data_IF_320679428601
#
_entry.id   IF_320679428601
#
_cell.length_a   1.000
_cell.length_b   1.000
_cell.length_c   1.000
_cell.angle_alpha   90.00
_cell.angle_beta   90.00
_cell.angle_gamma   90.00
#
_symmetry.space_group_name_H-M   'P 1'
#
loop_
_entity.id
_entity.type
_entity.pdbx_description
1 polymer ?
#
# COMPACT_ATOMS: atom_id res chain seq x y z
N UNK A 1 10.14 -36.03 -5.33
CA UNK A 1 9.64 -35.37 -4.20
C UNK A 1 8.36 -34.30 -4.86
N UNK A 2 7.28 -34.45 -4.42
CA UNK A 2 6.06 -33.71 -4.69
C UNK A 2 6.73 -32.33 -4.42
N UNK A 3 6.92 -31.42 -5.44
CA UNK A 3 6.84 -30.16 -5.43
C UNK A 3 5.73 -29.76 -5.23
N UNK A 4 5.05 -30.11 -4.00
CA UNK A 4 4.15 -28.75 -3.12
C UNK A 4 4.18 -27.41 -4.30
N UNK A 5 3.32 -26.91 -5.31
CA UNK A 5 3.10 -25.72 -5.64
C UNK A 5 3.03 -24.82 -4.32
N UNK A 6 3.78 -24.25 -4.25
CA UNK A 6 3.45 -23.25 -2.90
C UNK A 6 2.58 -22.25 -3.52
N UNK A 7 1.43 -21.53 -3.73
CA UNK A 7 0.77 -20.93 -3.93
C UNK A 7 1.53 -19.73 -4.36
N UNK A 8 1.94 -19.43 -5.54
CA UNK A 8 2.69 -17.68 -5.03
C UNK A 8 1.87 -16.63 -5.04
N UNK A 9 1.94 -15.60 -4.40
CA UNK A 9 1.30 -14.00 -3.97
C UNK A 9 0.32 -14.03 -5.68
N UNK A 10 -0.95 -13.79 -5.34
CA UNK A 10 -1.53 -13.23 -6.46
C UNK A 10 -2.65 -13.04 -6.39
N UNK A 11 -3.54 -12.99 -7.77
CA UNK A 11 -5.41 -12.96 -7.25
C UNK A 11 -5.65 -14.44 -7.61
N UNK A 12 -6.70 -14.35 -6.95
CA UNK A 12 -7.93 -15.59 -6.91
C UNK A 12 -7.91 -16.45 -5.57
N UNK A 13 -7.52 -15.79 -4.48
CA UNK A 13 -7.66 -16.35 -3.64
C UNK A 13 -8.92 -16.09 -3.07
N UNK A 14 -8.96 -16.53 -1.37
CA UNK A 14 -9.92 -15.78 -0.12
C UNK A 14 -9.65 -15.21 0.99
N UNK A 15 -8.37 -14.27 0.93
CA UNK A 15 -7.86 -13.54 1.95
C UNK A 15 -8.21 -11.95 1.07
N UNK A 16 -7.82 -10.99 1.72
CA UNK A 16 -7.86 -9.65 1.79
C UNK A 16 -7.00 -8.96 2.43
N UNK A 17 -6.35 -7.61 1.65
CA UNK A 17 -5.73 -6.27 2.81
C UNK A 17 -6.33 -5.23 2.73
N UNK A 18 -6.34 -4.67 4.00
CA UNK A 18 -7.16 -3.45 3.52
C UNK A 18 -6.75 -2.32 4.75
N UNK A 19 -6.57 -0.90 4.50
CA UNK A 19 -5.96 -0.21 5.50
C UNK A 19 -6.59 1.20 5.10
N UNK A 20 -5.87 2.11 6.15
CA UNK A 20 -6.16 3.71 5.65
C UNK A 20 -4.59 4.42 5.01
N UNK A 21 -5.31 5.63 3.83
CA UNK A 21 -3.54 6.38 3.28
C UNK A 21 -4.11 7.82 4.32
N UNK A 22 -3.26 8.30 4.88
CA UNK A 22 -3.05 9.32 5.72
C UNK A 22 -1.93 10.64 5.04
N UNK A 23 -2.77 12.06 4.81
CA UNK A 23 -1.88 12.85 4.26
C UNK A 23 -1.47 13.70 5.47
N UNK A 24 -0.34 14.24 5.65
CA UNK A 24 0.54 15.57 6.60
C UNK A 24 0.89 16.30 5.36
N UNK A 25 0.20 17.47 5.41
CA UNK A 25 0.33 18.28 4.79
C UNK A 25 0.95 19.64 5.63
N UNK A 26 2.79 20.29 4.92
CA UNK A 26 3.37 20.72 5.39
C UNK A 26 3.04 22.23 4.82
N UNK A 27 3.88 23.51 5.56
CA UNK A 27 4.30 24.67 4.92
C UNK A 27 5.41 24.09 3.46
N UNK A 28 5.55 25.02 2.63
CA UNK A 28 6.22 25.15 1.39
C UNK A 28 8.11 25.17 1.90
N UNK A 29 8.30 24.94 3.46
CA UNK A 29 9.54 24.29 3.49
C UNK A 29 9.74 23.38 4.11
N UNK A 30 8.40 22.67 4.27
CA UNK A 30 8.02 21.20 4.88
C UNK A 30 9.18 21.41 6.78
N UNK A 31 8.97 21.90 7.32
CA UNK A 31 8.87 22.57 8.54
C UNK A 31 7.97 22.30 9.82
N UNK A 32 6.67 23.06 9.15
CA UNK A 32 5.58 23.08 10.05
C UNK A 32 4.47 22.27 9.42
N UNK A 33 4.06 21.08 10.16
CA UNK A 33 2.40 20.80 9.91
C UNK A 33 1.72 21.26 10.11
N UNK A 34 0.87 21.61 8.98
CA UNK A 34 -0.53 22.60 8.90
C UNK A 34 -1.86 21.82 9.34
N UNK A 35 -1.72 20.81 8.42
CA UNK A 35 -3.14 19.52 8.38
C UNK A 35 -2.98 17.75 8.47
N UNK A 36 -3.07 17.06 9.25
CA UNK A 36 -3.18 15.78 8.95
C UNK A 36 -4.75 15.24 8.75
N UNK A 37 -5.14 14.52 7.34
CA UNK A 37 -6.08 13.76 7.41
C UNK A 37 -6.12 13.00 6.47
N UNK A 38 -7.42 12.02 6.33
CA UNK A 38 -7.34 10.91 5.48
C UNK A 38 -7.44 11.05 3.85
N UNK A 39 -6.41 10.50 3.64
CA UNK A 39 -6.55 11.03 1.51
C UNK A 39 -7.37 10.16 0.98
N UNK A 40 -8.36 10.88 0.70
CA UNK A 40 -9.44 10.98 -0.33
C UNK A 40 -8.83 10.49 -2.01
N UNK A 41 -8.97 9.64 -2.79
CA UNK A 41 -9.12 9.66 -4.41
C UNK A 41 -7.32 9.42 -4.71
N UNK A 42 -6.85 9.06 -3.40
CA UNK A 42 -5.21 8.52 -3.50
C UNK A 42 -4.86 7.09 -4.11
N UNK A 43 -4.41 7.22 -5.08
CA UNK A 43 -3.88 5.31 -5.97
C UNK A 43 -2.73 4.78 -4.80
N UNK A 44 -3.12 3.75 -4.64
CA UNK A 44 -3.20 2.19 -3.61
C UNK A 44 -2.21 1.24 -4.50
N UNK A 45 -1.07 0.94 -4.72
CA UNK A 45 -0.35 0.19 -5.67
C UNK A 45 -0.74 -1.45 -4.65
N UNK A 46 -0.37 -2.50 -5.69
CA UNK A 46 0.62 -4.00 -4.94
C UNK A 46 1.54 -4.21 -5.63
N UNK A 47 1.96 -4.34 -5.18
CA UNK A 47 3.10 -5.78 -5.77
C UNK A 47 2.79 -7.11 -5.70
N UNK A 48 2.59 -8.34 -6.35
CA UNK A 48 2.89 -9.39 -6.21
C UNK A 48 3.82 -10.98 -5.86
N UNK A 49 4.39 -10.87 -4.49
CA UNK A 49 5.67 -10.98 -4.17
C UNK A 49 6.93 -10.55 -4.52
N UNK A 50 7.66 -10.96 -5.73
CA UNK A 50 8.77 -10.64 -6.34
C UNK A 50 8.58 -9.61 -7.79
N UNK A 51 7.02 -9.80 -8.07
CA UNK A 51 6.98 -9.31 -9.40
C UNK A 51 7.67 -7.59 -9.67
N UNK A 52 8.41 -7.56 -10.92
CA UNK A 52 9.12 -6.24 -11.26
C UNK A 52 8.20 -5.40 -11.80
N UNK A 53 6.90 -5.01 -11.67
CA UNK A 53 6.18 -4.09 -11.68
C UNK A 53 5.01 -4.31 -11.14
N UNK A 54 4.54 -3.17 -11.02
CA UNK A 54 2.71 -2.86 -10.27
C UNK A 54 1.93 -4.12 -11.02
N UNK A 55 1.37 -4.66 -9.86
CA UNK A 55 0.54 -5.96 -10.09
C UNK A 55 -0.88 -5.70 -10.14
N UNK A 56 -1.37 -5.00 -9.29
CA UNK A 56 -3.14 -4.44 -9.52
C UNK A 56 -2.82 -2.51 -8.66
N UNK A 57 -3.80 -2.04 -8.68
CA UNK A 57 -4.26 -0.72 -7.89
C UNK A 57 -5.47 -0.61 -7.60
N UNK A 58 -5.55 0.27 -6.44
CA UNK A 58 -6.93 1.22 -5.76
C UNK A 58 -6.87 2.19 -5.89
N UNK A 59 -7.87 2.66 -5.52
CA UNK A 59 -8.67 4.39 -5.04
C UNK A 59 -8.68 4.35 -3.95
N UNK A 60 -8.12 5.36 -3.00
CA UNK A 60 -8.69 5.43 -1.68
C UNK A 60 -10.23 5.70 -1.56
N UNK A 61 -11.47 5.55 -0.89
CA UNK A 61 -12.51 6.02 -0.46
C UNK A 61 -12.16 7.46 0.35
N UNK A 62 -13.86 7.91 0.38
CA UNK A 62 -13.75 9.08 1.31
C UNK A 62 -13.04 9.22 2.46
N UNK A 63 -13.10 8.15 2.92
CA UNK A 63 -12.09 7.96 4.49
C UNK A 63 -11.22 7.54 4.85
N UNK A 64 -10.11 7.39 3.38
CA UNK A 64 -8.88 7.31 3.00
C UNK A 64 -8.76 5.75 2.99
N UNK A 65 -9.27 5.20 3.00
CA UNK A 65 -9.82 3.45 3.14
C UNK A 65 -9.75 3.02 1.96
N UNK A 66 -8.44 1.86 1.68
CA UNK A 66 -8.28 0.90 0.44
C UNK A 66 -8.59 -0.61 1.00
N UNK A 67 -8.63 -1.01 0.05
CA UNK A 67 -8.38 -2.67 -0.08
C UNK A 67 -8.86 -3.21 -1.56
N UNK A 68 -7.54 -4.29 -1.29
CA UNK A 68 -7.29 -5.31 -2.25
C UNK A 68 -8.05 -6.70 -1.84
N UNK A 69 -8.74 -7.72 -2.80
CA UNK A 69 -9.78 -8.62 -2.40
C UNK A 69 -8.97 -9.81 -2.96
N UNK A 70 -9.15 -11.21 -2.86
CA UNK A 70 -9.01 -12.22 -3.38
C UNK A 70 -7.74 -12.83 -3.93
N UNK A 71 -6.86 -12.26 -2.50
CA UNK A 71 -5.66 -13.02 -2.28
C UNK A 71 -5.21 -14.28 -1.99
N UNK A 72 -4.67 -14.72 -2.66
CA UNK A 72 -3.82 -16.00 -2.28
C UNK A 72 -2.30 -15.48 -1.56
N UNK A 73 -2.35 -17.11 -0.14
CA UNK A 73 -1.15 -16.97 0.69
C UNK A 73 0.25 -16.37 -0.48
N UNK A 74 1.31 -15.30 0.38
CA UNK A 74 2.34 -14.80 -0.11
C UNK A 74 2.28 -13.58 0.45
N UNK A 75 3.64 -12.48 -0.33
CA UNK A 75 4.24 -11.90 0.52
C UNK A 75 3.65 -10.37 -0.49
N UNK A 76 3.32 -9.68 -0.26
CA UNK A 76 2.59 -8.27 -1.17
C UNK A 76 3.58 -6.85 -0.37
N UNK A 77 3.67 -6.29 -1.31
CA UNK A 77 4.34 -4.68 -1.39
C UNK A 77 3.53 -3.93 -1.55
N UNK A 78 2.74 -3.02 -0.54
CA UNK A 78 1.63 -2.05 -0.79
C UNK A 78 2.15 -0.44 -0.84
N UNK A 79 1.80 0.42 -1.66
CA UNK A 79 2.37 1.65 -1.50
C UNK A 79 1.29 2.58 -1.82
N UNK A 80 2.25 3.90 -1.35
CA UNK A 80 1.31 5.35 -2.06
C UNK A 80 3.24 6.39 -2.29
N UNK A 81 2.45 6.47 -3.04
CA UNK A 81 3.30 8.04 -3.43
C UNK A 81 3.44 8.94 -2.74
N UNK A 82 4.43 9.67 -2.19
CA UNK A 82 4.50 10.77 -1.38
C UNK A 82 5.31 11.43 -2.26
N UNK A 83 5.02 13.21 -1.62
CA UNK A 83 6.69 14.18 -1.74
C UNK A 83 7.18 13.88 -1.14
N UNK A 84 8.65 14.27 -1.58
CA UNK A 84 9.88 14.32 -0.89
C UNK A 84 10.27 15.58 0.18
N UNK A 85 10.20 15.14 1.72
CA UNK A 85 10.14 16.30 2.26
C UNK A 85 11.55 16.50 2.53
N UNK A 86 12.62 15.84 2.22
CA UNK A 86 14.35 15.80 2.39
C UNK A 86 14.69 16.77 1.29
N UNK A 87 13.64 17.61 0.48
CA UNK A 87 14.55 18.03 -0.74
C UNK A 87 15.43 17.27 -1.26
N UNK A 88 16.00 16.01 -1.10
CA UNK A 88 16.79 15.38 -1.88
C UNK A 88 16.20 15.01 -3.61
N UNK A 89 14.85 15.49 -3.85
CA UNK A 89 14.67 15.06 -5.47
C UNK A 89 13.17 15.96 -5.22
N UNK A 90 12.56 16.57 -6.44
CA UNK A 90 11.60 17.02 -6.79
C UNK A 90 10.33 15.31 -7.54
N UNK A 91 11.14 14.56 -7.65
CA UNK A 91 9.98 13.17 -7.56
C UNK A 91 9.31 12.95 -6.71
N UNK A 92 8.18 12.00 -6.77
CA UNK A 92 7.57 10.95 -5.85
C UNK A 92 8.22 10.64 -5.93
N UNK A 93 8.78 9.82 -4.31
CA UNK A 93 9.08 8.78 -3.33
C UNK A 93 7.95 7.34 -2.90
N UNK A 94 8.02 6.26 -3.18
CA UNK A 94 6.92 5.61 -2.46
C UNK A 94 6.93 5.32 -1.18
N UNK A 95 5.89 5.83 -0.42
CA UNK A 95 5.79 4.52 0.81
C UNK A 95 5.71 3.55 0.87
N UNK A 96 6.12 2.37 0.79
CA UNK A 96 5.90 0.86 1.13
C UNK A 96 5.67 0.32 2.44
N UNK A 97 4.93 -0.68 2.68
CA UNK A 97 4.22 -1.65 3.43
C UNK A 97 4.51 -3.21 2.88
N UNK A 98 4.88 -3.80 4.22
CA UNK A 98 5.18 -5.28 3.38
C UNK A 98 4.37 -6.17 4.47
N UNK A 99 4.02 -6.65 3.67
CA UNK A 99 2.72 -8.18 4.38
C UNK A 99 2.46 -9.36 3.66
N UNK A 100 2.80 -10.66 4.85
CA UNK A 100 2.92 -11.64 4.41
C UNK A 100 1.30 -12.15 4.66
N UNK A 101 0.60 -12.66 3.82
CA UNK A 101 -0.69 -13.49 4.12
C UNK A 101 0.11 -15.12 4.50
N UNK A 102 -0.79 -15.85 5.33
CA UNK A 102 0.31 -16.64 5.86
C UNK A 102 -0.82 -17.87 5.43
N UNK A 103 -2.28 -17.60 5.40
CA UNK A 103 -3.54 -19.28 5.08
C UNK A 103 -4.44 -18.31 4.18
N UNK A 104 -5.40 -19.31 3.75
CA UNK A 104 -6.39 -18.64 3.00
C UNK A 104 -7.30 -18.01 4.17
N UNK A 105 -8.16 -17.10 3.58
CA UNK A 105 -9.08 -16.14 4.59
C UNK A 105 -8.61 -15.41 5.62
N UNK A 106 -8.24 -14.85 5.19
CA UNK A 106 -7.42 -14.03 6.41
C UNK A 106 -8.04 -12.37 5.63
N UNK A 107 -8.40 -11.71 6.52
CA UNK A 107 -8.14 -10.15 6.19
C UNK A 107 -7.19 -9.44 7.44
N UNK A 108 -6.39 -8.81 6.77
CA UNK A 108 -5.01 -7.89 7.42
C UNK A 108 -5.10 -6.51 7.65
N UNK A 109 -5.12 -5.94 8.32
CA UNK A 109 -4.82 -4.30 8.11
C UNK A 109 -3.78 -4.39 7.59
N UNK A 110 -3.17 -3.20 6.82
CA UNK A 110 -1.85 -3.03 6.51
C UNK A 110 -1.64 -1.68 6.99
N UNK A 111 -0.49 -1.38 8.09
CA UNK A 111 -0.04 -0.22 8.89
C UNK A 111 -0.15 0.59 7.80
N UNK A 112 -0.56 1.84 8.65
CA UNK A 112 -0.66 3.05 7.88
C UNK A 112 -0.06 3.61 6.71
N UNK A 113 -0.47 4.07 5.64
CA UNK A 113 0.45 4.75 4.78
C UNK A 113 0.45 6.19 5.16
N UNK A 114 1.61 6.72 5.51
CA UNK A 114 1.25 8.16 5.75
C UNK A 114 2.50 8.92 5.06
N UNK A 115 1.53 9.58 3.86
CA UNK A 115 2.09 10.44 2.62
C UNK A 115 2.44 11.92 3.14
N UNK A 116 3.19 13.04 2.45
CA UNK A 116 3.50 14.19 1.92
C UNK A 116 2.88 14.44 1.21
N UNK A 117 1.67 15.53 1.13
CA UNK A 117 1.39 16.59 -0.14
C UNK A 117 1.72 17.56 0.19
#
# INVERSE_FOLDING_TARGET
MLLSCKKEAGKGGSSALYGKVKVRDYNTTFTVLQDEFYAQEVRVYIIYGDARGVSDDVRTSYDGSYEFKYLQPGTYHIFAYSKDSTSQTNALIPIIKTIEITKNKQELEVPEIIIID
#
